data_IF_725044737827
#
_entry.id   IF_725044737827
#
_cell.length_a   1.000
_cell.length_b   1.000
_cell.length_c   1.000
_cell.angle_alpha   90.00
_cell.angle_beta   90.00
_cell.angle_gamma   90.00
#
_symmetry.space_group_name_H-M   'P 1'
#
loop_
_entity.id
_entity.type
_entity.pdbx_description
1 polymer ?
#
# COMPACT_ATOMS: atom_id res chain seq x y z
N UNK A 1 -2.06 -48.15 -11.40
CA UNK A 1 -2.49 -47.77 -9.94
C UNK A 1 -2.59 -45.87 -10.15
N UNK A 2 -3.41 -45.38 -9.51
CA UNK A 2 -3.22 -43.84 -9.59
C UNK A 2 -2.74 -43.34 -8.79
N UNK A 3 -1.60 -42.77 -8.50
CA UNK A 3 -1.21 -42.05 -7.45
C UNK A 3 -2.16 -40.57 -6.84
N UNK A 4 -2.82 -40.77 -5.64
CA UNK A 4 -3.69 -39.96 -5.12
C UNK A 4 -2.71 -38.59 -5.02
N UNK A 5 -2.53 -37.80 -5.50
CA UNK A 5 -1.60 -36.30 -5.00
C UNK A 5 -2.41 -36.01 -3.76
N UNK A 6 -1.76 -36.11 -2.75
CA UNK A 6 -2.32 -35.55 -1.35
C UNK A 6 -2.44 -34.12 -1.42
N UNK A 7 -3.29 -33.14 -1.88
CA UNK A 7 -3.20 -31.74 -1.47
C UNK A 7 -3.28 -31.39 -0.08
N UNK A 8 -1.96 -31.14 0.81
CA UNK A 8 -2.14 -30.82 1.83
C UNK A 8 -2.33 -29.26 2.02
N UNK A 9 -3.32 -28.96 2.44
CA UNK A 9 -3.90 -27.46 2.95
C UNK A 9 -2.83 -26.78 3.69
N UNK A 10 -2.15 -25.76 3.38
CA UNK A 10 -1.55 -24.69 4.30
C UNK A 10 -2.89 -24.07 4.76
N UNK A 11 -2.56 -24.11 6.55
CA UNK A 11 -3.63 -22.68 7.04
C UNK A 11 -3.24 -21.28 7.11
N UNK A 12 -4.21 -20.62 5.93
CA UNK A 12 -4.05 -19.67 6.15
C UNK A 12 -4.65 -18.75 7.58
N UNK A 13 -4.00 -18.70 9.02
CA UNK A 13 -4.57 -18.06 10.01
C UNK A 13 -4.97 -16.54 9.69
N UNK A 14 -6.17 -16.29 9.54
CA UNK A 14 -6.71 -14.94 10.20
C UNK A 14 -6.56 -14.42 11.39
N UNK A 15 -5.18 -13.89 11.34
CA UNK A 15 -4.77 -13.23 13.44
C UNK A 15 -5.90 -12.35 13.52
N UNK A 16 -6.78 -12.50 13.89
CA UNK A 16 -7.64 -11.91 14.92
C UNK A 16 -6.87 -10.75 15.77
N UNK A 17 -6.01 -10.67 15.93
CA UNK A 17 -4.87 -10.32 17.39
C UNK A 17 -4.80 -8.88 17.25
N UNK A 18 -5.92 -7.91 17.74
CA UNK A 18 -5.38 -6.83 17.78
C UNK A 18 -4.19 -6.55 18.31
N UNK A 19 -3.40 -5.74 18.07
CA UNK A 19 -1.71 -5.24 18.15
C UNK A 19 -0.76 -4.99 17.62
N UNK A 20 -1.35 -3.98 16.50
CA UNK A 20 -0.92 -3.04 17.14
C UNK A 20 -1.29 -2.05 16.29
N UNK A 21 -2.49 -1.28 16.48
CA UNK A 21 -3.42 0.01 15.82
C UNK A 21 -2.54 1.35 15.87
N UNK A 22 -2.35 1.19 14.70
CA UNK A 22 -2.48 2.90 13.91
C UNK A 22 -2.08 2.65 12.23
N UNK A 23 -1.27 1.51 11.51
CA UNK A 23 -1.27 1.46 10.17
C UNK A 23 -2.21 0.27 9.95
N UNK A 24 -3.40 -0.19 10.27
CA UNK A 24 -4.10 -1.34 9.90
C UNK A 24 -4.89 -1.40 8.64
N UNK A 25 -4.84 -2.68 7.47
CA UNK A 25 -5.78 -2.52 6.88
C UNK A 25 -7.11 -2.74 7.66
N UNK A 26 -8.30 -2.11 7.02
CA UNK A 26 -9.72 -2.25 7.15
C UNK A 26 -10.00 -1.38 8.68
N UNK A 27 -9.27 -0.34 8.88
CA UNK A 27 -9.98 0.97 10.33
C UNK A 27 -11.33 1.52 9.62
N UNK A 28 -11.93 1.92 10.39
CA UNK A 28 -12.91 3.01 10.22
C UNK A 28 -12.54 4.23 9.71
N UNK A 29 -11.58 5.01 9.83
CA UNK A 29 -11.45 6.03 9.49
C UNK A 29 -10.93 6.50 8.16
N UNK A 30 -11.49 5.78 7.12
CA UNK A 30 -11.60 6.05 5.66
C UNK A 30 -12.79 6.73 5.65
N UNK A 31 -13.35 8.33 6.05
CA UNK A 31 -14.31 8.73 6.22
C UNK A 31 -13.98 9.51 4.93
N UNK A 32 -13.29 9.16 3.85
CA UNK A 32 -13.10 10.23 2.55
C UNK A 32 -12.53 12.28 2.84
N UNK A 33 -12.42 12.44 4.27
CA UNK A 33 -11.66 13.11 4.74
C UNK A 33 -10.41 14.15 4.49
N UNK A 34 -10.31 14.97 4.42
CA UNK A 34 -8.70 15.97 3.71
C UNK A 34 -8.45 16.19 4.93
N UNK A 35 -7.28 16.19 5.22
CA UNK A 35 -6.36 16.20 6.23
C UNK A 35 -4.93 16.97 5.89
N UNK A 36 -4.23 17.85 6.90
CA UNK A 36 -3.40 18.74 6.50
C UNK A 36 -2.06 17.93 7.88
N UNK A 37 -1.11 17.42 7.18
CA UNK A 37 0.26 16.73 8.02
C UNK A 37 1.09 17.69 8.00
N UNK A 38 1.95 17.84 9.01
CA UNK A 38 2.98 18.51 9.44
C UNK A 38 3.97 17.47 10.04
N UNK A 39 4.94 17.21 9.27
CA UNK A 39 5.89 16.24 9.60
C UNK A 39 7.30 16.98 9.35
N UNK A 40 8.01 16.78 10.65
CA UNK A 40 9.57 17.08 10.69
C UNK A 40 10.62 15.66 10.26
N UNK A 41 11.55 15.90 9.29
CA UNK A 41 12.20 15.49 9.03
C UNK A 41 13.51 15.08 9.90
N UNK A 42 13.80 13.86 10.05
CA UNK A 42 14.79 12.86 10.66
C UNK A 42 15.15 12.01 10.16
N UNK A 43 16.84 11.92 9.94
CA UNK A 43 17.64 11.31 9.62
C UNK A 43 17.49 11.27 8.20
N UNK A 44 17.01 12.73 7.36
CA UNK A 44 16.56 13.32 5.74
C UNK A 44 15.47 12.21 5.37
N UNK A 45 15.14 11.26 6.16
CA UNK A 45 13.81 10.56 6.29
C UNK A 45 12.07 10.81 6.73
N UNK A 46 10.94 10.89 6.15
CA UNK A 46 9.57 11.26 6.95
C UNK A 46 9.78 10.25 7.42
N UNK A 47 9.87 8.87 6.70
CA UNK A 47 9.64 7.57 7.47
C UNK A 47 8.30 6.91 6.72
N UNK A 48 8.38 7.26 5.34
CA UNK A 48 6.59 6.67 4.57
C UNK A 48 7.21 6.75 2.35
N UNK A 49 6.09 5.69 2.11
CA UNK A 49 6.79 5.50 1.14
C UNK A 49 5.82 5.70 0.11
N UNK A 50 6.09 6.13 -1.06
CA UNK A 50 4.67 6.56 -2.37
C UNK A 50 5.14 5.25 -2.98
N UNK A 51 3.44 5.05 -4.00
CA UNK A 51 3.07 4.63 -4.98
C UNK A 51 2.58 5.43 -6.08
N UNK A 52 2.41 5.08 -7.02
CA UNK A 52 1.66 5.82 -8.12
C UNK A 52 1.86 7.45 -8.89
N UNK A 53 1.27 8.21 -9.48
CA UNK A 53 1.79 9.16 -10.02
C UNK A 53 0.97 8.75 -11.57
N UNK A 54 0.50 9.56 -12.27
CA UNK A 54 -0.07 9.43 -13.49
C UNK A 54 0.52 8.97 -14.47
N UNK A 55 1.36 8.43 -14.29
CA UNK A 55 2.24 7.47 -15.35
C UNK A 55 2.48 6.05 -14.57
N UNK A 56 2.20 5.83 -13.42
CA UNK A 56 2.56 4.52 -12.81
C UNK A 56 0.88 3.65 -11.62
N UNK A 57 1.16 2.67 -12.49
CA UNK A 57 -0.27 2.21 -11.93
C UNK A 57 0.01 2.08 -10.39
N UNK A 58 -1.56 2.63 -9.39
CA UNK A 58 -0.94 2.83 -7.88
C UNK A 58 -1.92 1.39 -7.21
N UNK A 59 -1.97 0.51 -8.24
CA UNK A 59 -3.32 -0.52 -7.74
C UNK A 59 -2.26 -1.45 -6.64
N UNK A 60 -3.07 -1.83 -5.52
CA UNK A 60 -4.03 -2.08 -4.99
C UNK A 60 -5.14 -0.53 -4.99
N UNK A 61 -4.52 0.50 -4.92
CA UNK A 61 -5.18 2.01 -4.13
C UNK A 61 -5.84 2.41 -5.69
N UNK A 62 -6.38 3.66 -5.94
CA UNK A 62 -6.91 4.66 -6.55
C UNK A 62 -7.37 4.01 -7.49
N UNK A 63 -8.29 3.11 -7.13
CA UNK A 63 -9.15 2.01 -8.27
C UNK A 63 -10.06 2.94 -9.30
N UNK A 64 -10.43 4.07 -8.71
CA UNK A 64 -11.31 5.19 -9.46
C UNK A 64 -10.72 5.75 -10.08
N UNK A 65 -9.52 6.51 -9.56
CA UNK A 65 -8.31 7.72 -10.44
C UNK A 65 -7.40 7.47 -10.06
N UNK A 66 -6.16 7.46 -11.13
CA UNK A 66 -4.74 7.50 -10.87
C UNK A 66 -4.13 8.62 -10.01
N UNK A 67 -3.03 8.18 -9.22
CA UNK A 67 -2.66 9.32 -8.20
C UNK A 67 -1.58 8.87 -7.25
N UNK A 68 -0.82 9.72 -6.22
CA UNK A 68 0.17 9.54 -5.24
C UNK A 68 0.00 8.83 -3.88
N UNK A 69 0.06 7.80 -3.67
CA UNK A 69 -0.63 6.81 -2.26
C UNK A 69 0.72 6.57 -1.46
N UNK A 70 0.17 6.37 0.03
CA UNK A 70 1.46 6.46 1.03
C UNK A 70 1.20 4.66 0.70
N UNK A 71 2.00 3.95 0.46
CA UNK A 71 2.12 2.41 0.52
C UNK A 71 2.78 1.72 1.57
N UNK A 72 3.49 2.53 2.22
CA UNK A 72 3.97 1.98 3.83
C UNK A 72 4.39 3.09 4.51
N UNK A 73 4.23 3.14 6.01
CA UNK A 73 4.41 3.94 7.10
C UNK A 73 5.40 3.01 8.25
N UNK A 74 6.65 3.79 8.17
CA UNK A 74 7.41 3.16 9.19
C UNK A 74 7.47 3.22 10.37
N UNK A 75 7.17 2.08 11.39
CA UNK A 75 6.84 2.20 12.63
C UNK A 75 8.20 3.79 13.12
N UNK A 76 7.39 4.21 14.36
CA UNK A 76 8.46 4.73 15.32
C UNK A 76 9.49 6.06 14.18
N UNK A 77 8.80 6.36 12.98
CA UNK A 77 9.79 7.41 12.06
C UNK A 77 8.35 8.79 11.92
N UNK A 78 9.19 9.67 11.69
CA UNK A 78 7.84 11.49 11.90
C UNK A 78 6.85 10.65 11.58
N UNK A 79 6.37 10.00 10.13
CA UNK A 79 5.29 10.11 9.69
C UNK A 79 4.55 8.71 10.70
N UNK A 80 4.90 7.90 11.43
CA UNK A 80 4.73 6.86 11.81
C UNK A 80 4.37 7.67 13.19
N UNK A 81 4.32 8.11 14.31
CA UNK A 81 4.51 8.96 15.18
C UNK A 81 3.11 9.83 15.15
N UNK A 82 3.12 10.64 13.86
CA UNK A 82 2.32 11.51 13.55
C UNK A 82 0.57 10.45 14.11
N UNK A 83 0.75 9.22 13.87
CA UNK A 83 -0.55 8.83 13.72
C UNK A 83 -1.99 9.44 13.09
N UNK A 84 -1.51 10.40 11.92
CA UNK A 84 -2.38 11.27 10.91
C UNK A 84 -2.59 10.47 10.00
N UNK A 85 -1.28 9.54 9.39
CA UNK A 85 -1.29 9.29 7.77
C UNK A 85 -1.21 7.73 8.31
N UNK A 86 -2.19 7.56 6.97
CA UNK A 86 -2.44 5.66 6.54
C UNK A 86 -1.95 5.02 5.80
N UNK A 87 -1.91 3.70 5.69
CA UNK A 87 -1.43 3.05 4.16
C UNK A 87 -2.82 3.42 3.42
N UNK A 88 -2.29 3.90 1.86
CA UNK A 88 -3.34 3.60 0.97
C UNK A 88 -4.21 5.51 0.78
N UNK A 89 -3.48 6.10 1.97
CA UNK A 89 -4.08 7.62 1.64
C UNK A 89 -3.47 8.12 0.56
N UNK A 90 -4.07 9.06 -0.19
CA UNK A 90 -3.88 10.01 -1.45
C UNK A 90 -3.41 11.31 -1.38
N UNK A 91 -2.09 11.58 -1.08
CA UNK A 91 -1.34 12.75 -0.99
C UNK A 91 -2.42 13.91 -2.47
N UNK A 92 -2.74 14.57 -1.80
CA UNK A 92 -2.76 16.25 -2.46
C UNK A 92 -2.13 16.79 -3.27
N UNK A 93 -1.57 17.01 -1.99
CA UNK A 93 -0.09 18.36 -1.91
C UNK A 93 1.03 18.21 -1.41
N UNK A 94 2.49 18.50 -1.66
CA UNK A 94 3.48 18.47 -0.59
C UNK A 94 3.87 19.99 -0.37
N UNK A 95 3.47 20.48 0.51
CA UNK A 95 3.87 21.94 1.00
C UNK A 95 2.63 22.78 0.04
N UNK A 96 3.11 23.60 -0.72
CA UNK A 96 2.67 24.79 -1.55
C UNK A 96 2.00 24.26 -3.10
N UNK A 97 2.74 22.82 -2.85
CA UNK A 97 2.93 21.81 -4.73
C UNK A 97 1.56 21.08 -4.29
N UNK A 98 0.84 21.30 -5.61
CA UNK A 98 -0.14 20.18 -5.87
C UNK A 98 0.54 19.22 -6.75
N UNK A 99 0.16 17.90 -6.00
CA UNK A 99 0.70 16.46 -6.81
C UNK A 99 -0.18 15.90 -7.74
N UNK A 100 -1.51 16.05 -8.06
CA UNK A 100 -2.53 14.89 -7.59
C UNK A 100 -2.46 14.59 -9.13
N UNK A 101 -2.48 15.29 -10.18
CA UNK A 101 -1.94 14.74 -11.71
C UNK A 101 -0.51 14.70 -11.60
N UNK A 102 0.55 14.35 -10.75
CA UNK A 102 2.10 14.73 -10.69
C UNK A 102 2.39 13.25 -11.19
N UNK A 103 3.60 12.82 -12.11
CA UNK A 103 4.46 11.70 -12.60
C UNK A 103 5.01 11.29 -11.38
N UNK A 104 5.03 10.31 -11.38
CA UNK A 104 5.82 9.51 -9.58
C UNK A 104 6.64 10.23 -9.60
N UNK A 105 7.96 10.50 -10.41
CA UNK A 105 9.13 10.98 -10.30
C UNK A 105 8.99 12.86 -9.65
N UNK A 106 8.19 13.41 -10.40
CA UNK A 106 7.18 14.87 -9.63
C UNK A 106 7.20 14.88 -8.02
N UNK A 107 6.17 13.71 -7.60
CA UNK A 107 5.69 13.72 -6.38
C UNK A 107 6.95 13.33 -5.50
N UNK A 108 8.16 12.72 -5.96
CA UNK A 108 9.14 12.04 -4.85
C UNK A 108 9.93 13.23 -5.21
N UNK A 109 10.06 14.10 -6.38
CA UNK A 109 11.37 15.51 -6.01
C UNK A 109 10.27 16.21 -5.09
N UNK A 110 8.98 16.90 -5.04
CA UNK A 110 7.96 17.39 -4.27
C UNK A 110 8.28 17.17 -2.63
N UNK A 111 8.68 15.64 -2.71
CA UNK A 111 9.16 14.93 -1.09
C UNK A 111 10.15 15.18 -0.93
N UNK A 112 11.13 15.39 -1.92
CA UNK A 112 12.77 15.00 -1.72
C UNK A 112 13.42 16.61 -1.74
N UNK A 113 12.80 17.54 -2.03
CA UNK A 113 13.53 19.04 -2.24
C UNK A 113 12.65 19.75 -0.87
N UNK A 114 11.57 19.07 -0.05
CA UNK A 114 11.07 19.95 1.10
C UNK A 114 12.37 20.06 2.20
N UNK A 115 12.34 21.38 3.10
CA UNK A 115 13.08 21.42 4.12
C UNK A 115 12.85 20.09 4.83
N UNK A 116 13.53 20.65 6.13
CA UNK A 116 13.31 20.25 7.26
C UNK A 116 11.75 20.17 8.06
N UNK A 117 10.81 20.62 7.81
CA UNK A 117 9.49 20.40 7.65
C UNK A 117 8.50 20.25 6.79
N UNK A 118 7.99 19.14 6.16
CA UNK A 118 6.86 18.65 5.20
C UNK A 118 5.34 18.44 5.76
N UNK A 119 4.85 20.06 4.52
CA UNK A 119 3.33 19.70 4.94
C UNK A 119 2.30 18.88 4.04
N UNK A 120 1.84 18.20 4.66
CA UNK A 120 0.98 17.10 3.11
C UNK A 120 -0.59 16.95 3.60
N UNK A 121 -0.60 17.57 2.50
CA UNK A 121 -2.51 17.27 2.48
C UNK A 121 -2.92 16.06 2.19
N UNK A 122 -3.41 15.13 2.78
CA UNK A 122 -3.94 13.96 2.32
C UNK A 122 -5.73 13.93 2.58
N UNK A 123 -6.09 12.96 1.63
CA UNK A 123 -7.32 12.33 1.56
C UNK A 123 -7.55 10.87 2.16
N UNK A 124 -7.98 10.64 3.13
CA UNK A 124 -8.54 9.20 3.39
C UNK A 124 -9.31 8.46 2.79
N UNK A 125 -8.95 8.19 1.45
CA UNK A 125 -9.93 7.31 0.60
C UNK A 125 -10.18 5.86 0.98
N UNK A 126 -11.12 5.55 1.01
CA UNK A 126 -11.95 4.25 0.92
C UNK A 126 -11.07 3.00 0.55
N UNK A 127 -10.22 1.99 1.10
CA UNK A 127 -9.62 0.88 0.61
C UNK A 127 -10.57 0.08 0.01
N UNK A 128 -10.13 -0.71 -1.11
CA UNK A 128 -10.42 -1.56 -1.77
C UNK A 128 -11.05 -3.01 -1.04
N UNK A 129 -11.98 -3.03 -1.37
CA UNK A 129 -13.11 -4.07 -0.66
C UNK A 129 -12.04 -5.42 -0.25
N UNK A 130 -12.29 -5.74 1.07
CA UNK A 130 -11.45 -7.48 1.23
C UNK A 130 -10.19 -6.95 1.48
N UNK A 131 -9.54 -5.92 1.59
CA UNK A 131 -8.08 -5.79 1.85
C UNK A 131 -7.85 -6.05 3.26
N UNK A 132 -6.72 -7.09 3.65
CA UNK A 132 -6.20 -7.48 4.99
C UNK A 132 -5.36 -8.08 5.02
N UNK A 133 -4.35 -8.06 6.27
CA UNK A 133 -2.97 -8.44 6.52
C UNK A 133 -3.58 -10.07 6.69
N UNK A 134 -2.45 -10.86 6.18
CA UNK A 134 -2.83 -12.34 6.26
C UNK A 134 -1.42 -12.61 6.55
N UNK A 135 -1.55 -14.00 7.42
CA UNK A 135 -0.29 -14.21 8.05
C UNK A 135 -0.51 -15.93 7.77
N UNK A 136 0.47 -16.35 6.95
CA UNK A 136 0.80 -17.48 6.35
C UNK A 136 1.76 -18.97 7.37
N UNK A 137 1.73 -19.80 7.58
CA UNK A 137 2.67 -20.50 8.35
C UNK A 137 2.36 -21.51 7.79
N UNK A 138 4.22 -22.07 7.29
CA UNK A 138 4.71 -23.20 6.77
C UNK A 138 5.31 -23.78 8.07
N UNK A 139 5.06 -25.33 7.97
CA UNK A 139 6.40 -26.17 8.55
C UNK A 139 7.75 -26.07 8.10
N UNK A 140 8.60 -26.42 9.16
CA UNK A 140 9.96 -26.48 8.74
C UNK A 140 10.29 -27.69 7.64
N UNK A 141 11.12 -27.28 6.19
CA UNK A 141 11.14 -28.52 5.15
C UNK A 141 10.08 -27.92 4.26
N UNK A 142 9.33 -27.41 4.52
CA UNK A 142 7.74 -27.33 3.31
C UNK A 142 8.18 -25.82 2.57
N UNK A 143 7.71 -26.04 1.14
CA UNK A 143 7.16 -24.71 0.12
C UNK A 143 5.80 -24.05 0.79
N UNK A 144 5.93 -22.84 0.63
CA UNK A 144 4.82 -22.16 1.50
C UNK A 144 3.27 -22.80 0.09
N UNK A 145 3.51 -23.03 -0.81
CA UNK A 145 2.53 -23.80 -1.65
C UNK A 145 1.88 -22.50 -2.60
N UNK A 146 2.43 -21.38 -2.66
CA UNK A 146 1.80 -19.83 -3.32
C UNK A 146 2.56 -20.38 -4.52
N UNK A 147 1.88 -20.02 -5.75
CA UNK A 147 1.92 -19.67 -7.12
C UNK A 147 1.72 -18.26 -7.37
N UNK A 148 2.22 -17.40 -7.54
CA UNK A 148 2.64 -15.89 -7.56
C UNK A 148 2.50 -15.64 -9.52
N UNK A 149 1.78 -14.83 -9.86
CA UNK A 149 1.47 -14.50 -11.27
C UNK A 149 0.75 -13.15 -11.26
N UNK A 150 1.02 -12.35 -12.32
CA UNK A 150 0.74 -11.04 -12.66
C UNK A 150 1.91 -10.03 -12.09
N UNK A 151 2.12 -9.12 -12.30
CA UNK A 151 3.45 -7.76 -12.51
C UNK A 151 3.58 -7.41 -13.94
N UNK A 152 4.25 -5.82 -13.43
CA UNK A 152 4.78 -5.58 -14.60
C UNK A 152 5.93 -6.22 -15.73
N UNK A 153 5.55 -6.49 -16.71
CA UNK A 153 5.65 -7.33 -17.71
C UNK A 153 5.02 -8.82 -18.30
N UNK A 154 4.43 -8.95 -17.14
CA UNK A 154 3.93 -10.57 -17.69
C UNK A 154 2.69 -10.24 -17.92
N UNK A 155 1.91 -11.81 -18.22
CA UNK A 155 1.17 -12.51 -19.18
C UNK A 155 -0.34 -11.23 -17.87
N UNK A 156 -1.10 -10.83 -17.90
CA UNK A 156 -2.02 -10.35 -17.39
C UNK A 156 -2.87 -11.55 -16.24
N UNK A 157 -3.04 -11.36 -15.19
CA UNK A 157 -3.29 -12.40 -13.95
C UNK A 157 -4.77 -12.12 -13.75
N UNK A 158 -5.05 -11.15 -13.52
CA UNK A 158 -6.45 -10.26 -13.28
C UNK A 158 -7.49 -10.76 -14.45
N UNK A 159 -8.36 -11.36 -14.07
CA UNK A 159 -9.54 -12.06 -14.97
C UNK A 159 -10.56 -11.01 -15.49
N UNK A 160 -11.11 -9.42 -14.58
CA UNK A 160 -11.84 -8.93 -15.04
C UNK A 160 -10.90 -7.38 -15.77
N UNK A 161 -9.34 -7.17 -15.63
CA UNK A 161 -9.11 -6.41 -16.27
C UNK A 161 -7.94 -6.70 -16.52
N UNK A 162 -7.12 -7.22 -18.32
CA UNK A 162 -6.40 -7.50 -18.94
C UNK A 162 -5.38 -6.70 -19.04
N UNK A 163 -5.21 -5.22 -18.30
CA UNK A 163 -4.55 -4.29 -18.42
C UNK A 163 -4.01 -3.86 -16.96
N UNK A 164 -4.37 -4.76 -15.91
CA UNK A 164 -3.95 -5.08 -14.36
C UNK A 164 -2.76 -5.51 -14.27
N UNK A 165 -1.77 -4.80 -14.54
CA UNK A 165 -0.23 -5.13 -13.77
C UNK A 165 -0.15 -5.75 -12.53
N UNK A 166 -1.35 -5.77 -11.83
CA UNK A 166 -1.39 -5.85 -10.62
C UNK A 166 -0.45 -7.45 -10.28
N UNK A 167 -0.32 -8.02 -8.54
CA UNK A 167 0.21 -9.13 -8.14
C UNK A 167 -0.92 -10.03 -7.88
N UNK A 168 -1.27 -11.31 -8.12
CA UNK A 168 -1.82 -12.16 -8.12
C UNK A 168 -1.46 -13.55 -7.55
N UNK A 169 -1.86 -14.37 -6.38
CA UNK A 169 -1.98 -16.16 -5.79
C UNK A 169 -2.63 -16.56 -6.87
N UNK A 170 -2.78 -17.56 -7.53
CA UNK A 170 -2.80 -18.50 -8.64
C UNK A 170 -2.99 -19.76 -7.54
N UNK A 171 -4.16 -20.74 -7.99
CA UNK A 171 -4.81 -21.87 -7.19
C UNK A 171 -4.00 -22.84 -7.45
#
# INVERSE_FOLDING_TARGET
MASLSSTKTHTVVVDNAAQQRTYGFGDTCWDGKTEEVELTRENNSLGLSIVGGSDHSSHPFGINAPGVFISKITPNSPAGRSQRLRIGDRILSVNNINIRNAKHQAAVEALKQSEKVVRLRVIHEPQPPGLREVSIRRNSGEALGLNICGGIGSPPANPLDKTDEGIFIEK
#
